data_IF_169565142964
#
_entry.id   IF_169565142964
#
_cell.length_a   1.000
_cell.length_b   1.000
_cell.length_c   1.000
_cell.angle_alpha   90.00
_cell.angle_beta   90.00
_cell.angle_gamma   90.00
#
_symmetry.space_group_name_H-M   'P 1'
#
loop_
_entity.id
_entity.type
_entity.pdbx_description
1 polymer ?
#
# COMPACT_ATOMS: atom_id res chain seq x y z
N UNK A 1 39.96 -16.31 -46.52
CA UNK A 1 39.20 -16.02 -47.73
C UNK A 1 38.45 -15.14 -47.25
N UNK A 2 38.54 -14.17 -48.39
CA UNK A 2 37.49 -13.21 -48.35
C UNK A 2 36.00 -13.76 -48.59
N UNK A 3 35.26 -12.74 -48.67
CA UNK A 3 34.90 -12.01 -49.45
C UNK A 3 33.18 -10.78 -48.24
N UNK A 4 34.04 -9.88 -48.39
CA UNK A 4 32.59 -8.58 -48.12
C UNK A 4 31.76 -8.69 -49.21
N UNK A 5 30.73 -7.95 -48.51
CA UNK A 5 29.76 -6.66 -49.39
C UNK A 5 28.79 -6.73 -48.41
N UNK A 6 28.38 -5.52 -48.16
CA UNK A 6 28.45 -4.10 -48.28
C UNK A 6 26.99 -3.10 -48.08
N UNK A 7 27.70 -1.96 -47.11
CA UNK A 7 26.11 -0.79 -47.43
C UNK A 7 25.24 -0.63 -46.43
N UNK A 8 25.52 0.13 -45.24
CA UNK A 8 24.78 1.89 -45.55
C UNK A 8 23.32 2.25 -45.70
N UNK A 9 23.08 2.96 -44.51
CA UNK A 9 22.58 4.41 -44.60
C UNK A 9 21.85 4.73 -43.40
N UNK A 10 22.64 5.73 -42.39
CA UNK A 10 21.93 6.39 -41.78
C UNK A 10 20.77 7.74 -42.32
N UNK A 11 19.81 7.79 -41.59
CA UNK A 11 19.19 9.56 -41.97
C UNK A 11 18.35 9.77 -40.45
N UNK A 12 19.46 11.19 -40.05
CA UNK A 12 19.57 12.21 -39.30
C UNK A 12 18.28 12.81 -39.58
N UNK A 13 17.26 13.27 -39.22
CA UNK A 13 16.29 14.24 -39.35
C UNK A 13 16.33 15.41 -38.09
N UNK A 14 17.06 16.14 -37.68
CA UNK A 14 16.63 17.48 -37.54
C UNK A 14 15.81 18.46 -38.52
N UNK A 15 15.09 19.06 -37.49
CA UNK A 15 14.36 20.23 -38.13
C UNK A 15 14.35 21.35 -37.35
N UNK A 16 14.82 22.04 -37.34
CA UNK A 16 15.32 23.44 -37.21
C UNK A 16 14.16 24.37 -38.46
N UNK A 17 12.91 25.14 -37.93
CA UNK A 17 12.41 26.42 -38.42
C UNK A 17 12.50 27.10 -37.81
N UNK A 18 13.08 28.18 -37.57
CA UNK A 18 13.12 29.34 -36.98
C UNK A 18 12.92 30.52 -38.61
N UNK A 19 12.02 31.36 -38.07
CA UNK A 19 11.59 32.57 -39.21
C UNK A 19 10.43 33.46 -39.08
N UNK A 20 10.51 34.10 -38.89
CA UNK A 20 9.96 35.23 -39.32
C UNK A 20 10.28 36.76 -38.72
N UNK A 21 11.12 37.59 -38.65
CA UNK A 21 11.52 39.28 -38.14
C UNK A 21 10.55 40.10 -38.97
N UNK A 22 10.06 40.56 -38.28
CA UNK A 22 9.11 41.97 -38.59
C UNK A 22 9.95 43.01 -37.68
N UNK A 23 10.75 43.30 -38.10
CA UNK A 23 10.56 45.03 -37.34
C UNK A 23 10.47 45.92 -38.85
N UNK A 24 10.00 47.35 -38.73
CA UNK A 24 9.94 48.32 -37.67
C UNK A 24 9.14 49.16 -38.22
N UNK A 25 8.38 50.64 -37.37
CA UNK A 25 9.09 51.54 -36.50
C UNK A 25 8.19 52.46 -36.07
N UNK A 26 8.52 52.95 -34.63
CA UNK A 26 8.69 54.47 -34.41
C UNK A 26 7.14 54.92 -33.96
N UNK A 27 7.43 55.44 -32.55
CA UNK A 27 6.79 56.22 -31.57
C UNK A 27 6.21 57.89 -31.77
N UNK A 28 5.77 58.98 -31.39
CA UNK A 28 5.33 58.41 -29.42
C UNK A 28 4.32 59.46 -29.15
N UNK A 29 3.26 59.61 -28.17
CA UNK A 29 3.46 60.94 -27.66
C UNK A 29 2.13 60.99 -26.49
N UNK A 30 2.93 61.14 -25.09
CA UNK A 30 1.94 61.57 -24.38
C UNK A 30 0.48 62.17 -24.63
N UNK A 31 -0.46 61.91 -23.71
CA UNK A 31 -1.47 62.98 -22.81
C UNK A 31 -1.82 62.27 -21.71
N UNK A 32 -1.86 62.58 -20.85
CA UNK A 32 -2.52 62.21 -19.16
C UNK A 32 -4.33 63.34 -19.09
N UNK A 33 -5.60 62.30 -18.25
CA UNK A 33 -6.33 62.54 -18.33
C UNK A 33 -6.21 62.44 -16.85
N UNK A 34 -6.10 63.04 -16.05
CA UNK A 34 -6.80 62.81 -14.58
C UNK A 34 -8.10 62.71 -14.49
N UNK A 35 -8.84 61.60 -13.64
CA UNK A 35 -10.13 61.65 -12.89
C UNK A 35 -10.19 61.57 -12.10
N UNK A 36 -9.81 61.77 -11.03
CA UNK A 36 -10.01 61.93 -9.55
C UNK A 36 -12.11 61.37 -9.78
N UNK A 37 -12.13 60.27 -8.95
CA UNK A 37 -13.55 60.25 -8.33
C UNK A 37 -13.32 58.80 -7.10
N UNK A 38 -13.52 58.74 -6.22
CA UNK A 38 -13.65 57.89 -5.06
C UNK A 38 -12.93 56.36 -4.69
N UNK A 39 -12.79 56.42 -3.38
CA UNK A 39 -11.93 55.01 -3.17
C UNK A 39 -13.69 54.28 -3.11
N UNK A 40 -13.83 52.92 -3.80
CA UNK A 40 -14.47 52.02 -3.66
C UNK A 40 -14.71 51.37 -2.33
N UNK A 41 -15.85 51.03 -2.05
CA UNK A 41 -15.58 50.11 -0.46
C UNK A 41 -14.58 48.81 -0.74
N UNK A 42 -13.64 48.70 0.25
CA UNK A 42 -13.00 47.79 0.24
C UNK A 42 -13.84 46.86 1.11
N UNK A 43 -14.66 45.67 -0.08
CA UNK A 43 -14.88 44.22 -0.19
C UNK A 43 -13.70 43.51 0.02
N UNK A 44 -13.55 42.68 1.29
CA UNK A 44 -12.49 41.61 1.27
C UNK A 44 -12.68 40.88 -0.10
N UNK A 45 -11.97 41.09 -1.17
CA UNK A 45 -11.63 40.17 -2.50
C UNK A 45 -11.28 38.72 -1.78
N UNK A 46 -12.51 38.18 -1.71
CA UNK A 46 -12.12 36.43 -1.32
C UNK A 46 -11.14 35.83 -2.76
N UNK A 47 -9.65 35.98 -2.18
CA UNK A 47 -8.95 34.90 -2.82
C UNK A 47 -9.46 33.76 -3.38
N UNK A 48 -9.47 33.93 -4.47
CA UNK A 48 -9.80 32.11 -4.88
C UNK A 48 -8.61 31.41 -4.66
N UNK A 49 -8.98 29.82 -3.74
CA UNK A 49 -7.69 29.32 -3.50
C UNK A 49 -7.56 29.04 -4.65
N UNK A 50 -6.20 28.78 -4.95
CA UNK A 50 -5.26 28.67 -6.13
C UNK A 50 -5.10 27.22 -6.14
N UNK A 51 -4.97 26.22 -7.50
CA UNK A 51 -4.73 24.85 -7.52
C UNK A 51 -3.94 24.60 -6.74
N UNK A 52 -2.76 25.24 -6.57
CA UNK A 52 -1.48 24.63 -5.27
C UNK A 52 -2.30 24.93 -4.17
N UNK A 53 -3.16 25.36 -3.22
CA UNK A 53 -3.63 25.44 -1.93
C UNK A 53 -4.53 24.56 -1.83
N UNK A 54 -5.11 23.50 -3.06
CA UNK A 54 -6.18 22.42 -3.22
C UNK A 54 -5.33 21.37 -3.27
N UNK A 55 -4.48 21.58 -3.84
CA UNK A 55 -2.87 20.48 -3.81
C UNK A 55 -2.37 20.28 -2.58
N UNK A 56 -2.39 21.01 -1.75
CA UNK A 56 -1.41 21.09 -0.63
C UNK A 56 -2.63 20.91 0.52
N UNK A 57 -3.87 21.31 0.11
CA UNK A 57 -5.01 20.35 1.13
C UNK A 57 -5.03 19.01 0.78
N UNK A 58 -5.13 18.72 -0.14
CA UNK A 58 -5.08 17.37 -0.60
C UNK A 58 -4.06 16.34 0.36
N UNK A 59 -2.71 16.48 0.29
CA UNK A 59 -1.58 16.44 0.06
C UNK A 59 -1.55 16.14 1.92
N UNK A 60 -2.16 17.21 2.75
CA UNK A 60 -2.41 17.04 4.23
C UNK A 60 -3.39 16.47 4.90
N UNK A 61 -4.69 16.55 3.69
CA UNK A 61 -5.81 15.72 3.44
C UNK A 61 -5.72 14.06 3.77
N UNK A 62 -4.28 13.88 2.89
CA UNK A 62 -3.84 12.29 2.72
C UNK A 62 -3.09 11.75 3.71
N UNK A 63 -2.27 12.62 4.39
CA UNK A 63 -1.11 12.66 5.44
C UNK A 63 -1.95 12.26 6.71
N UNK A 64 -3.48 13.11 7.32
CA UNK A 64 -4.21 13.33 7.85
C UNK A 64 -4.78 11.87 8.25
N UNK A 65 -5.70 11.80 6.98
CA UNK A 65 -6.33 10.27 6.93
C UNK A 65 -4.95 8.86 7.07
N UNK A 66 -4.56 8.95 6.48
CA UNK A 66 -2.85 8.01 6.74
C UNK A 66 -2.59 8.09 8.29
N UNK A 67 -2.45 9.33 8.80
CA UNK A 67 -2.09 8.66 10.37
C UNK A 67 -2.97 8.57 11.10
N UNK A 68 -4.60 9.11 10.92
CA UNK A 68 -5.76 8.46 11.80
C UNK A 68 -5.90 7.02 11.28
N UNK A 69 -5.68 6.56 9.85
CA UNK A 69 -5.72 4.97 9.65
C UNK A 69 -4.50 4.31 10.05
N UNK A 70 -3.69 4.48 11.20
CA UNK A 70 -2.48 4.24 11.80
C UNK A 70 -2.61 2.86 12.77
N UNK A 71 -3.89 2.28 12.36
CA UNK A 71 -3.96 0.57 12.43
C UNK A 71 -3.43 -0.13 12.07
N UNK A 72 -3.10 0.30 10.48
CA UNK A 72 -2.58 -0.32 9.05
C UNK A 72 -1.54 0.58 8.58
N UNK A 73 -0.70 0.76 9.20
CA UNK A 73 0.88 1.20 8.73
C UNK A 73 1.80 0.76 8.38
N UNK A 74 2.00 1.13 7.64
CA UNK A 74 3.46 0.48 6.00
C UNK A 74 4.17 -0.27 6.64
N UNK A 75 4.72 0.33 8.06
CA UNK A 75 5.40 -0.71 9.10
C UNK A 75 4.73 -1.46 9.59
N UNK A 76 4.09 -2.34 8.83
CA UNK A 76 2.50 -3.50 9.02
C UNK A 76 3.64 -4.72 9.54
N UNK A 77 3.66 -4.61 10.67
CA UNK A 77 4.17 -5.62 11.77
C UNK A 77 3.27 -6.72 10.58
N UNK A 78 4.08 -7.78 10.33
CA UNK A 78 3.76 -9.07 9.89
C UNK A 78 3.13 -9.51 10.45
N UNK A 79 1.80 -9.38 10.55
CA UNK A 79 0.82 -10.19 11.33
C UNK A 79 0.77 -12.12 11.08
N UNK A 80 1.62 -12.45 11.65
CA UNK A 80 2.35 -13.79 11.65
C UNK A 80 0.48 -14.16 11.79
N UNK A 81 -0.45 -14.42 10.56
CA UNK A 81 -1.60 -15.05 10.80
C UNK A 81 -1.67 -16.47 11.57
N UNK A 82 -0.24 -16.99 10.78
CA UNK A 82 -0.17 -18.72 10.98
C UNK A 82 0.03 -18.31 13.19
N UNK A 83 0.96 -18.41 12.96
CA UNK A 83 1.14 -18.12 15.03
C UNK A 83 -0.05 -17.54 15.84
N UNK A 84 -0.74 -16.91 14.99
CA UNK A 84 -2.11 -16.26 16.02
C UNK A 84 -3.40 -17.63 16.02
N UNK A 85 -3.21 -18.08 14.53
CA UNK A 85 -3.92 -18.98 14.77
C UNK A 85 -3.63 -20.42 15.17
N UNK A 86 -2.20 -20.52 15.34
CA UNK A 86 -1.54 -21.80 15.99
C UNK A 86 -1.71 -21.52 17.52
N UNK A 87 -1.44 -20.47 18.13
CA UNK A 87 -1.96 -19.94 19.49
C UNK A 87 -3.46 -20.05 19.62
N UNK A 88 -4.26 -20.03 19.07
CA UNK A 88 -5.73 -19.83 19.56
C UNK A 88 -6.07 -21.22 19.47
N UNK A 89 -5.40 -22.35 19.04
CA UNK A 89 -5.92 -23.51 18.86
C UNK A 89 -5.23 -24.26 20.11
N UNK A 90 -4.14 -23.93 20.41
CA UNK A 90 -3.63 -24.11 21.85
C UNK A 90 -4.00 -23.84 22.44
N UNK A 91 -4.71 -22.90 22.85
CA UNK A 91 -5.67 -22.68 23.71
C UNK A 91 -6.73 -23.11 23.69
N UNK A 92 -7.29 -23.18 22.61
CA UNK A 92 -8.62 -24.51 22.50
C UNK A 92 -8.30 -25.72 22.76
N UNK A 93 -7.28 -26.60 22.87
CA UNK A 93 -6.65 -27.79 23.36
C UNK A 93 -6.67 -27.21 25.15
N UNK A 94 -6.18 -26.47 25.89
CA UNK A 94 -6.47 -26.32 27.26
C UNK A 94 -7.47 -26.36 27.51
N UNK A 95 -8.16 -25.28 27.19
CA UNK A 95 -9.82 -25.17 27.26
C UNK A 95 -10.08 -26.79 27.25
N UNK A 96 -10.03 -27.29 25.96
CA UNK A 96 -10.62 -28.97 26.25
C UNK A 96 -9.86 -29.93 27.63
N UNK A 97 -9.42 -29.32 28.42
CA UNK A 97 -8.88 -30.50 29.24
C UNK A 97 -7.43 -31.12 28.97
N UNK A 98 -6.55 -30.21 28.30
CA UNK A 98 -5.17 -30.71 28.26
C UNK A 98 -4.17 -29.74 28.41
N UNK A 99 -3.75 -30.44 29.68
CA UNK A 99 -3.18 -28.63 30.25
C UNK A 99 -1.44 -28.94 30.08
N UNK A 100 -0.98 -27.87 29.91
CA UNK A 100 0.52 -27.45 28.93
C UNK A 100 1.40 -28.32 29.15
N UNK A 101 1.15 -29.54 30.60
CA UNK A 101 2.11 -30.32 31.13
C UNK A 101 1.08 -31.76 30.24
N UNK A 102 0.42 -31.83 29.73
CA UNK A 102 -0.31 -33.00 29.06
C UNK A 102 0.71 -33.35 28.03
N UNK A 103 0.46 -34.50 28.10
CA UNK A 103 0.81 -35.41 26.39
C UNK A 103 0.24 -34.36 25.07
N UNK A 104 -1.18 -34.53 24.90
CA UNK A 104 -2.36 -33.99 24.34
C UNK A 104 -1.84 -32.60 23.64
N UNK A 105 -1.38 -31.83 25.22
CA UNK A 105 -0.87 -30.51 24.62
C UNK A 105 0.19 -30.57 23.80
N UNK A 106 1.25 -31.52 24.25
CA UNK A 106 2.58 -31.79 22.96
C UNK A 106 1.90 -32.12 21.94
N UNK A 107 1.28 -33.05 21.72
CA UNK A 107 0.72 -33.02 20.46
C UNK A 107 0.25 -32.53 19.57
N UNK A 108 -0.58 -31.67 19.70
CA UNK A 108 -1.05 -30.13 19.60
C UNK A 108 0.42 -29.39 18.80
N UNK A 109 1.01 -29.57 19.74
CA UNK A 109 2.14 -28.24 19.54
C UNK A 109 2.84 -28.86 18.31
N UNK A 110 2.90 -30.08 17.85
CA UNK A 110 4.19 -30.83 16.84
C UNK A 110 3.28 -30.54 15.33
N UNK A 111 1.73 -31.41 15.84
CA UNK A 111 0.74 -31.46 14.86
C UNK A 111 0.24 -30.20 14.14
N UNK A 112 -0.03 -29.23 14.89
CA UNK A 112 -0.86 -27.78 14.04
C UNK A 112 0.62 -27.15 13.64
N UNK A 113 1.31 -27.03 13.35
CA UNK A 113 2.46 -26.69 12.67
C UNK A 113 2.22 -27.31 11.10
N UNK A 114 1.48 -28.29 11.05
CA UNK A 114 0.94 -28.52 9.50
C UNK A 114 -0.66 -28.01 9.19
N UNK A 115 -0.55 -26.65 7.57
CA UNK A 115 -1.81 -26.74 7.63
C UNK A 115 -2.85 -27.62 7.34
N UNK A 116 -2.72 -28.97 7.14
CA UNK A 116 -3.67 -30.21 6.66
C UNK A 116 -4.22 -30.63 8.33
N UNK A 117 -3.27 -31.00 9.18
CA UNK A 117 -3.57 -30.80 10.31
C UNK A 117 -4.80 -30.12 11.22
N UNK A 118 -4.49 -28.25 10.76
CA UNK A 118 -5.39 -27.38 11.56
C UNK A 118 -6.71 -27.21 11.21
N UNK A 119 -6.44 -27.47 9.32
CA UNK A 119 -7.72 -27.84 8.41
C UNK A 119 -8.60 -28.70 8.95
N UNK A 120 -7.85 -29.54 9.65
CA UNK A 120 -8.83 -31.61 10.14
C UNK A 120 -9.59 -30.45 11.89
N UNK A 121 -8.58 -30.27 12.34
CA UNK A 121 -8.99 -29.82 14.14
C UNK A 121 -10.20 -28.79 13.86
N UNK A 122 -9.83 -27.71 13.21
CA UNK A 122 -10.65 -26.84 13.06
C UNK A 122 -12.39 -27.48 13.01
N UNK A 123 -12.51 -28.50 12.26
CA UNK A 123 -14.06 -29.10 11.94
C UNK A 123 -14.57 -30.16 13.16
N UNK A 124 -13.35 -30.45 14.25
CA UNK A 124 -14.03 -31.31 15.07
C UNK A 124 -14.46 -30.06 16.23
N UNK A 125 -15.76 -30.55 16.76
CA UNK A 125 -16.64 -29.59 17.07
C UNK A 125 -16.50 -29.96 18.90
N UNK A 126 -16.18 -31.10 18.92
CA UNK A 126 -16.36 -31.83 21.05
C UNK A 126 -14.92 -31.97 21.07
N UNK A 127 -15.04 -31.18 22.13
CA UNK A 127 -13.53 -31.42 23.18
C UNK A 127 -12.56 -32.76 23.40
N UNK A 128 -13.44 -33.70 23.41
CA UNK A 128 -13.27 -35.08 23.44
C UNK A 128 -12.16 -35.79 21.89
N UNK A 129 -13.48 -34.96 20.73
CA UNK A 129 -13.19 -35.62 19.89
C UNK A 129 -12.04 -34.84 19.14
N UNK A 130 -11.51 -33.58 19.54
CA UNK A 130 -10.16 -32.82 19.27
C UNK A 130 -8.82 -33.89 20.19
N UNK A 131 -9.01 -34.05 21.47
CA UNK A 131 -8.44 -34.73 22.03
C UNK A 131 -8.06 -36.30 21.97
N UNK A 132 -8.76 -36.81 21.56
CA UNK A 132 -8.83 -38.67 20.66
C UNK A 132 -8.00 -37.95 19.31
N UNK A 133 -8.29 -37.47 18.41
CA UNK A 133 -7.61 -37.20 17.50
C UNK A 133 -6.07 -36.81 17.15
N UNK A 134 -5.56 -35.67 18.38
CA UNK A 134 -4.76 -35.76 18.44
C UNK A 134 -3.75 -36.91 19.36
N UNK A 135 -4.24 -37.45 19.35
CA UNK A 135 -3.69 -38.64 20.25
C UNK A 135 -3.42 -39.54 18.89
N UNK A 136 -4.63 -40.31 18.02
CA UNK A 136 -4.57 -40.99 16.80
C UNK A 136 -3.17 -40.31 16.30
N UNK A 137 -3.46 -39.58 15.65
CA UNK A 137 -2.98 -38.48 14.75
C UNK A 137 -1.06 -38.48 14.95
N UNK A 138 -0.87 -38.30 16.14
CA UNK A 138 0.43 -38.90 16.97
C UNK A 138 0.85 -40.01 16.69
N UNK A 139 -0.34 -40.86 16.97
CA UNK A 139 0.44 -42.34 16.87
C UNK A 139 0.68 -42.74 15.38
N UNK A 140 -0.18 -42.45 14.00
CA UNK A 140 -0.24 -42.28 12.55
C UNK A 140 0.95 -41.96 12.22
N UNK A 141 1.58 -40.49 12.84
CA UNK A 141 2.62 -39.84 12.43
C UNK A 141 3.95 -40.75 12.76
N UNK A 142 3.99 -40.98 13.90
CA UNK A 142 5.22 -42.23 14.75
C UNK A 142 5.35 -43.30 13.94
N UNK A 143 4.44 -43.61 12.85
CA UNK A 143 4.74 -45.21 12.02
C UNK A 143 5.03 -44.67 10.59
N UNK A 144 5.24 -43.35 10.36
CA UNK A 144 5.20 -43.04 9.11
C UNK A 144 7.06 -42.59 8.74
#
# INVERSE_FOLDING_TARGET
GGANDDQHREDDGEGDADGNIGRTPQDPTSAERMTQKRPAPYSPKEKKKTFRDQCMKRLVEAYEMKAQSSKQSATSQVVDHQRDEIASMLDQVIKDGADEESDEHFYASQLLKKKENRDVFITLKTPNGRLIWLRRSWEIRKKN
#
